data_IF_924340294130
#
_entry.id   IF_924340294130
#
_cell.length_a   1.000
_cell.length_b   1.000
_cell.length_c   1.000
_cell.angle_alpha   90.00
_cell.angle_beta   90.00
_cell.angle_gamma   90.00
#
_symmetry.space_group_name_H-M   'P 1'
#
loop_
_entity.id
_entity.type
_entity.pdbx_description
1 polymer ?
#
# COMPACT_ATOMS: atom_id res chain seq x y z
N UNK A 1 -13.01 -0.23 -25.28
CA UNK A 1 -13.87 -0.94 -24.70
C UNK A 1 -13.91 -2.34 -25.40
N UNK A 2 -13.24 -3.29 -24.80
CA UNK A 2 -12.67 -4.52 -25.15
C UNK A 2 -14.09 -5.43 -24.60
N UNK A 3 -15.03 -5.01 -23.93
CA UNK A 3 -16.10 -6.08 -23.52
C UNK A 3 -16.76 -6.62 -24.44
N UNK A 4 -16.66 -8.08 -23.87
CA UNK A 4 -17.42 -9.31 -24.97
C UNK A 4 -17.37 -10.22 -24.11
N UNK A 5 -17.22 -11.41 -24.91
CA UNK A 5 -17.73 -13.10 -24.83
C UNK A 5 -16.08 -13.60 -25.08
N UNK A 6 -15.46 -13.43 -23.99
CA UNK A 6 -13.96 -14.34 -24.37
C UNK A 6 -14.02 -16.17 -24.09
N UNK A 7 -14.17 -16.62 -25.19
CA UNK A 7 -14.54 -17.92 -25.22
C UNK A 7 -13.11 -18.61 -24.02
N UNK A 8 -13.02 -19.75 -23.44
CA UNK A 8 -11.58 -20.62 -22.86
C UNK A 8 -11.93 -21.53 -23.05
N UNK A 9 -11.12 -22.58 -22.55
CA UNK A 9 -10.67 -24.41 -22.22
C UNK A 9 -11.71 -24.33 -20.99
N UNK A 10 -12.18 -23.61 -20.80
CA UNK A 10 -12.99 -24.04 -19.00
C UNK A 10 -14.46 -23.70 -19.17
N UNK A 11 -14.82 -22.87 -20.30
CA UNK A 11 -16.41 -22.76 -20.40
C UNK A 11 -17.51 -23.82 -20.53
N UNK A 12 -17.38 -25.19 -20.42
CA UNK A 12 -17.71 -25.99 -20.30
C UNK A 12 -17.55 -26.85 -18.45
N UNK A 13 -17.06 -26.42 -17.70
CA UNK A 13 -16.15 -26.67 -16.40
C UNK A 13 -17.71 -26.19 -15.55
N UNK A 14 -18.40 -27.15 -14.64
CA UNK A 14 -18.75 -26.13 -13.22
C UNK A 14 -17.98 -25.18 -12.34
N UNK A 15 -18.42 -24.74 -11.46
CA UNK A 15 -17.85 -23.74 -10.76
C UNK A 15 -17.19 -24.81 -10.07
N UNK A 16 -17.19 -25.91 -9.48
CA UNK A 16 -16.53 -26.80 -8.57
C UNK A 16 -15.48 -27.14 -9.20
N UNK A 17 -15.19 -27.31 -10.71
CA UNK A 17 -14.57 -28.26 -11.35
C UNK A 17 -13.03 -26.97 -12.09
N UNK A 18 -13.74 -25.68 -11.89
CA UNK A 18 -12.91 -24.74 -12.23
C UNK A 18 -12.38 -24.14 -10.80
N UNK A 19 -12.83 -23.58 -9.75
CA UNK A 19 -12.67 -23.37 -8.19
C UNK A 19 -11.57 -24.47 -8.11
N UNK A 20 -11.87 -25.74 -7.95
CA UNK A 20 -10.80 -26.87 -7.93
C UNK A 20 -9.06 -26.33 -8.62
N UNK A 21 -9.46 -25.58 -9.71
CA UNK A 21 -7.81 -25.53 -10.07
C UNK A 21 -7.28 -23.85 -9.50
N UNK A 22 -7.65 -23.24 -8.65
CA UNK A 22 -6.93 -22.48 -7.85
C UNK A 22 -5.96 -23.61 -6.93
N UNK A 23 -6.41 -24.37 -6.28
CA UNK A 23 -5.47 -25.01 -5.68
C UNK A 23 -4.18 -25.15 -6.18
N UNK A 24 -3.23 -24.95 -5.26
CA UNK A 24 -1.91 -24.90 -5.73
C UNK A 24 -1.29 -26.27 -5.88
N UNK A 25 -1.66 -27.29 -5.82
CA UNK A 25 -1.51 -28.76 -6.17
C UNK A 25 -2.18 -28.99 -7.21
N UNK A 26 -2.78 -28.13 -8.18
CA UNK A 26 -3.34 -28.06 -9.68
C UNK A 26 -3.00 -26.86 -10.33
N UNK A 27 -2.76 -25.35 -9.55
CA UNK A 27 -2.19 -23.85 -10.26
C UNK A 27 -0.73 -24.03 -10.80
N UNK A 28 -0.45 -24.72 -9.61
CA UNK A 28 1.50 -24.54 -9.70
C UNK A 28 1.50 -26.16 -11.21
N UNK A 29 0.48 -26.78 -11.48
CA UNK A 29 1.25 -27.76 -12.43
C UNK A 29 0.30 -26.86 -13.92
N UNK A 30 -0.31 -25.96 -14.16
CA UNK A 30 -1.09 -25.11 -15.10
C UNK A 30 -0.07 -24.68 -16.22
N UNK A 31 0.11 -24.39 -17.40
CA UNK A 31 1.29 -23.58 -18.42
C UNK A 31 0.26 -22.29 -18.41
N UNK A 32 1.00 -21.56 -18.55
CA UNK A 32 0.75 -19.89 -18.41
C UNK A 32 -0.35 -19.65 -19.16
N UNK A 33 -1.17 -20.40 -20.80
CA UNK A 33 -2.24 -20.06 -21.47
C UNK A 33 -3.42 -20.85 -20.70
N UNK A 34 -2.89 -21.80 -19.37
CA UNK A 34 -4.09 -22.47 -18.67
C UNK A 34 -4.09 -21.47 -17.71
N UNK A 35 -3.37 -21.00 -16.63
CA UNK A 35 -3.54 -20.21 -15.99
C UNK A 35 -4.41 -19.29 -16.50
N UNK A 36 -4.02 -18.31 -17.66
CA UNK A 36 -4.75 -17.37 -18.21
C UNK A 36 -6.31 -17.47 -18.73
N UNK A 37 -6.50 -18.69 -19.35
CA UNK A 37 -8.02 -19.37 -19.67
C UNK A 37 -9.05 -19.76 -18.40
N UNK A 38 -8.17 -19.86 -17.29
CA UNK A 38 -8.76 -20.02 -15.99
C UNK A 38 -9.15 -18.51 -14.90
N UNK A 39 -8.31 -17.57 -15.44
CA UNK A 39 -8.17 -16.40 -14.42
C UNK A 39 -9.56 -15.29 -15.43
N UNK A 40 -9.85 -15.70 -16.84
CA UNK A 40 -10.37 -15.17 -18.24
C UNK A 40 -11.71 -15.90 -17.80
N UNK A 41 -11.99 -17.09 -17.47
CA UNK A 41 -13.43 -17.92 -17.15
C UNK A 41 -13.48 -17.48 -15.80
N UNK A 42 -13.03 -17.43 -15.05
CA UNK A 42 -13.28 -16.88 -13.37
C UNK A 42 -14.04 -15.47 -13.84
N UNK A 43 -13.29 -14.37 -14.44
CA UNK A 43 -13.31 -13.02 -14.85
C UNK A 43 -14.87 -13.09 -15.46
N UNK A 44 -15.40 -13.94 -16.25
CA UNK A 44 -16.36 -13.90 -17.23
C UNK A 44 -17.44 -14.41 -16.56
N UNK A 45 -17.78 -15.32 -15.04
CA UNK A 45 -18.46 -15.90 -14.73
C UNK A 45 -18.66 -14.63 -13.02
N UNK A 46 -17.61 -13.89 -12.78
CA UNK A 46 -18.21 -13.28 -12.28
C UNK A 46 -19.06 -11.87 -12.17
N UNK A 47 -18.04 -11.49 -14.04
CA UNK A 47 -18.92 -10.43 -15.12
C UNK A 47 -20.43 -10.62 -15.38
N UNK A 48 -21.10 -12.25 -15.32
CA UNK A 48 -22.15 -12.47 -15.65
C UNK A 48 -23.09 -12.66 -14.36
N UNK A 49 -22.27 -12.54 -13.32
CA UNK A 49 -22.70 -12.84 -11.72
C UNK A 49 -23.40 -11.52 -10.93
N UNK A 50 -22.73 -10.74 -11.88
CA UNK A 50 -23.38 -9.48 -11.06
C UNK A 50 -23.82 -8.14 -12.28
N UNK A 51 -24.13 -8.85 -13.39
CA UNK A 51 -24.84 -8.75 -14.43
C UNK A 51 -24.12 -7.13 -15.84
N UNK A 52 -22.65 -7.74 -15.63
CA UNK A 52 -21.85 -6.93 -17.04
C UNK A 52 -22.32 -6.80 -17.87
N UNK A 53 -21.90 -5.73 -19.15
CA UNK A 53 -22.62 -5.85 -20.47
C UNK A 53 -21.06 -6.25 -21.02
N UNK A 54 -21.03 -7.23 -21.32
CA UNK A 54 -19.79 -7.69 -21.64
C UNK A 54 -18.70 -8.46 -20.68
N UNK A 55 -17.82 -9.22 -20.29
CA UNK A 55 -16.50 -9.49 -19.37
C UNK A 55 -15.28 -8.74 -19.93
N UNK A 56 -14.61 -8.06 -19.03
CA UNK A 56 -13.55 -7.63 -19.60
C UNK A 56 -12.19 -8.85 -20.02
N UNK A 57 -11.25 -8.19 -21.32
CA UNK A 57 -10.45 -9.40 -21.73
C UNK A 57 -9.26 -9.39 -20.43
N UNK A 58 -9.09 -10.46 -20.08
CA UNK A 58 -7.78 -10.54 -18.84
C UNK A 58 -6.63 -10.81 -19.88
N UNK A 59 -5.32 -10.51 -19.77
CA UNK A 59 -3.90 -10.55 -19.52
C UNK A 59 -2.92 -10.58 -18.90
N UNK A 60 -1.49 -11.84 -18.98
CA UNK A 60 -0.49 -11.22 -18.38
C UNK A 60 0.51 -10.32 -19.08
N UNK A 61 0.65 -9.78 -18.64
CA UNK A 61 1.96 -8.48 -19.29
C UNK A 61 3.20 -8.19 -17.98
N UNK A 62 4.41 -8.09 -18.66
CA UNK A 62 5.18 -7.45 -17.74
C UNK A 62 5.07 -5.96 -17.16
N UNK A 63 4.49 -5.47 -15.80
CA UNK A 63 3.70 -4.56 -15.04
C UNK A 63 5.33 -3.76 -14.48
N UNK A 64 4.37 -2.32 -13.82
CA UNK A 64 5.96 -1.75 -13.58
C UNK A 64 6.16 -2.21 -11.59
N UNK A 65 7.04 -2.27 -10.85
CA UNK A 65 7.22 -2.77 -9.77
C UNK A 65 5.90 -2.38 -8.84
N UNK A 66 5.91 -2.42 -7.71
CA UNK A 66 4.77 -2.42 -6.77
C UNK A 66 3.50 -3.26 -7.03
N UNK A 67 3.29 -2.93 -9.02
CA UNK A 67 2.23 -3.04 -9.40
C UNK A 67 1.25 -4.53 -10.15
N UNK A 68 0.43 -4.90 -9.20
CA UNK A 68 -0.24 -6.39 -9.30
C UNK A 68 -1.27 -6.66 -10.07
N UNK A 69 -1.88 -5.76 -11.02
CA UNK A 69 -2.71 -5.75 -11.57
C UNK A 69 -3.10 -3.35 -11.95
N UNK A 70 -3.94 -3.79 -13.21
CA UNK A 70 -4.40 -2.53 -13.34
C UNK A 70 -5.85 -2.86 -14.48
N UNK A 71 -6.66 -2.07 -14.50
CA UNK A 71 -7.65 -2.10 -16.03
C UNK A 71 -7.58 -1.00 -16.64
N UNK A 72 -8.01 -0.74 -17.82
CA UNK A 72 -8.61 0.21 -18.75
C UNK A 72 -9.48 -0.29 -19.96
N UNK A 73 -10.53 0.61 -20.26
CA UNK A 73 -10.79 0.51 -21.53
C UNK A 73 -11.12 -0.82 -22.00
N UNK A 74 -11.98 -1.86 -20.67
CA UNK A 74 -12.37 -3.25 -20.93
C UNK A 74 -11.21 -4.46 -21.01
N UNK A 75 -10.13 -3.88 -20.34
CA UNK A 75 -9.30 -5.07 -20.56
C UNK A 75 -8.45 -5.05 -18.88
N UNK A 76 -8.57 -6.14 -18.26
CA UNK A 76 -7.62 -6.30 -17.31
C UNK A 76 -6.01 -6.76 -17.34
N UNK A 77 -5.35 -5.99 -16.81
CA UNK A 77 -3.97 -6.50 -16.84
C UNK A 77 -3.49 -7.02 -15.53
N UNK A 78 -2.30 -7.79 -15.59
CA UNK A 78 -2.21 -8.53 -14.24
C UNK A 78 -1.24 -9.18 -14.52
N UNK A 79 0.30 -8.91 -13.58
CA UNK A 79 1.05 -8.91 -13.09
C UNK A 79 1.42 -10.12 -13.42
N UNK A 80 2.36 -10.32 -14.52
CA UNK A 80 3.06 -11.63 -15.01
C UNK A 80 3.69 -12.67 -14.45
N UNK A 81 4.80 -11.76 -13.86
CA UNK A 81 5.93 -12.32 -12.83
C UNK A 81 4.60 -12.85 -11.79
N UNK A 82 3.94 -12.34 -10.91
CA UNK A 82 3.37 -12.98 -10.14
C UNK A 82 2.16 -13.93 -10.71
N UNK A 83 1.34 -13.75 -11.12
CA UNK A 83 0.79 -14.56 -11.97
C UNK A 83 1.41 -16.22 -12.36
N UNK A 84 2.29 -15.99 -13.19
CA UNK A 84 3.08 -17.13 -13.41
C UNK A 84 3.96 -17.68 -12.77
N UNK A 85 4.89 -16.95 -12.42
CA UNK A 85 5.90 -17.96 -11.67
C UNK A 85 5.98 -17.62 -9.68
N UNK A 86 5.21 -16.71 -9.60
CA UNK A 86 5.06 -16.23 -8.17
C UNK A 86 5.99 -15.75 -7.31
N UNK A 87 6.34 -14.92 -8.83
CA UNK A 87 7.08 -13.96 -7.95
C UNK A 87 6.48 -12.20 -7.96
N UNK A 88 6.89 -12.05 -6.72
CA UNK A 88 5.95 -10.28 -6.58
C UNK A 88 7.50 -9.56 -6.33
N UNK A 89 7.24 -8.40 -6.97
CA UNK A 89 8.60 -7.38 -7.05
C UNK A 89 8.44 -6.09 -6.19
N UNK A 90 8.71 -6.00 -5.13
CA UNK A 90 8.40 -4.65 -4.57
C UNK A 90 10.28 -3.14 -4.52
N UNK A 91 9.53 -2.34 -4.75
CA UNK A 91 10.67 -1.05 -4.77
C UNK A 91 11.06 -0.69 -3.24
N UNK A 92 12.45 -0.36 -2.68
CA UNK A 92 13.11 -0.10 -1.82
C UNK A 92 14.43 0.95 -1.94
N UNK A 93 13.76 2.20 -1.81
CA UNK A 93 15.21 3.54 -2.21
C UNK A 93 15.83 2.98 -3.46
N UNK A 94 14.56 2.82 -4.78
CA UNK A 94 15.59 3.26 -5.85
C UNK A 94 15.78 1.91 -5.93
N UNK A 95 15.85 0.33 -5.62
CA UNK A 95 16.15 -0.88 -5.77
C UNK A 95 14.67 -1.45 -5.71
N UNK A 96 14.66 -2.39 -6.70
CA UNK A 96 14.16 -3.29 -6.71
C UNK A 96 14.09 -4.48 -6.48
N UNK A 97 13.04 -4.86 -5.10
CA UNK A 97 13.61 -6.26 -4.83
C UNK A 97 12.35 -7.18 -4.87
N UNK A 98 13.00 -8.59 -5.80
CA UNK A 98 11.99 -9.61 -5.73
C UNK A 98 11.98 -10.80 -5.08
N UNK A 99 11.25 -11.29 -4.41
CA UNK A 99 10.31 -11.95 -4.02
C UNK A 99 9.39 -13.14 -4.13
N UNK A 100 9.97 -14.63 -3.51
CA UNK A 100 8.90 -15.14 -3.99
C UNK A 100 7.47 -15.56 -3.32
N UNK A 101 6.19 -15.64 -3.78
CA UNK A 101 5.15 -15.89 -2.64
C UNK A 101 4.72 -16.73 -2.79
N UNK A 102 4.10 -17.09 -1.57
CA UNK A 102 3.73 -18.74 -1.68
C UNK A 102 2.12 -18.84 -2.15
N UNK A 103 1.52 -18.18 -1.81
CA UNK A 103 -0.02 -17.83 -2.28
C UNK A 103 -0.34 -16.96 -3.46
N UNK A 104 0.70 -17.13 -4.67
CA UNK A 104 0.49 -16.43 -5.59
C UNK A 104 -0.93 -16.95 -6.90
N UNK A 105 -1.60 -18.14 -6.50
CA UNK A 105 -2.27 -18.46 -7.55
C UNK A 105 -3.74 -17.84 -6.74
N UNK A 106 -3.66 -17.45 -5.21
CA UNK A 106 -5.11 -16.44 -4.87
C UNK A 106 -4.52 -15.21 -4.76
N UNK A 107 -3.55 -14.57 -4.80
CA UNK A 107 -3.31 -13.22 -5.22
C UNK A 107 -3.29 -13.08 -6.48
N UNK A 108 -3.62 -13.60 -7.71
CA UNK A 108 -4.08 -13.70 -8.88
C UNK A 108 -5.24 -13.54 -8.69
N UNK A 109 -5.94 -14.46 -8.51
CA UNK A 109 -8.03 -14.40 -8.35
C UNK A 109 -8.34 -13.40 -7.71
N UNK A 110 -7.56 -12.79 -6.14
CA UNK A 110 -7.88 -11.56 -5.43
C UNK A 110 -7.78 -9.78 -6.78
N UNK A 111 -6.33 -9.91 -7.16
CA UNK A 111 -6.97 -8.93 -8.22
C UNK A 111 -7.17 -9.20 -9.78
N UNK A 112 -7.53 -10.15 -10.41
CA UNK A 112 -8.33 -10.50 -11.43
C UNK A 112 -10.22 -9.63 -10.81
N UNK A 113 -10.57 -9.97 -9.49
CA UNK A 113 -12.19 -9.76 -8.92
C UNK A 113 -12.16 -8.44 -8.55
N UNK A 114 -10.60 -7.69 -8.27
CA UNK A 114 -10.39 -6.43 -7.87
C UNK A 114 -10.43 -5.51 -8.97
N UNK A 115 -9.83 -5.75 -10.32
CA UNK A 115 -9.78 -5.28 -11.61
C UNK A 115 -11.27 -5.39 -12.08
N UNK A 116 -12.03 -6.77 -12.37
CA UNK A 116 -13.01 -6.76 -12.40
C UNK A 116 -14.41 -5.78 -11.63
N UNK A 117 -13.62 -5.29 -10.45
CA UNK A 117 -14.95 -4.76 -9.78
C UNK A 117 -14.88 -2.74 -10.55
N UNK A 118 -13.49 -2.38 -10.54
CA UNK A 118 -13.05 -1.22 -11.85
C UNK A 118 -14.00 -1.40 -13.40
N UNK A 119 -14.21 -2.53 -13.80
CA UNK A 119 -14.74 -2.67 -14.60
C UNK A 119 -16.00 -2.22 -14.79
N UNK A 120 -17.20 -2.89 -13.97
CA UNK A 120 -18.04 -2.76 -13.65
C UNK A 120 -18.56 -1.11 -12.98
N UNK A 121 -17.82 -0.61 -12.06
CA UNK A 121 -17.52 0.69 -11.56
C UNK A 121 -17.88 1.60 -13.13
N UNK A 122 -16.82 1.49 -13.86
CA UNK A 122 -16.49 2.21 -15.38
C UNK A 122 -18.29 2.57 -15.79
N UNK A 123 -18.58 0.98 -15.99
CA UNK A 123 -19.71 0.61 -17.28
C UNK A 123 -21.52 1.64 -16.27
N UNK A 124 -21.17 1.69 -14.54
CA UNK A 124 -22.41 2.02 -13.81
C UNK A 124 -22.01 3.51 -14.39
N UNK A 125 -20.76 4.50 -14.02
CA UNK A 125 -20.45 5.53 -13.66
C UNK A 125 -20.86 6.24 -15.80
N UNK A 126 -20.48 5.33 -16.62
CA UNK A 126 -20.70 5.85 -18.18
C UNK A 126 -22.45 5.87 -18.66
N UNK A 127 -22.88 5.01 -17.51
CA UNK A 127 -24.44 4.71 -18.13
C UNK A 127 -25.45 3.18 -18.89
N UNK A 128 -23.87 2.41 -19.06
CA UNK A 128 -23.86 1.15 -19.67
C UNK A 128 -24.89 0.23 -19.18
N UNK A 129 -24.65 0.52 -17.88
CA UNK A 129 -25.46 -0.57 -16.70
C UNK A 129 -25.88 0.84 -16.02
N UNK A 130 -27.05 0.14 -15.55
CA UNK A 130 -28.71 1.05 -14.50
C UNK A 130 -28.51 0.54 -13.21
N UNK A 131 -28.07 0.95 -12.14
CA UNK A 131 -28.54 0.58 -11.30
C UNK A 131 -29.36 1.37 -10.30
N UNK A 132 -30.01 0.45 -8.87
CA UNK A 132 -30.99 1.32 -8.33
C UNK A 132 -30.46 2.03 -6.92
N UNK A 133 -28.76 2.03 -6.84
CA UNK A 133 -28.29 2.31 -5.46
C UNK A 133 -27.75 3.92 -6.37
N UNK A 134 -28.26 4.91 -6.57
CA UNK A 134 -27.58 6.33 -6.50
C UNK A 134 -27.20 6.66 -5.46
N UNK A 135 -26.40 6.54 -4.24
CA UNK A 135 -25.82 7.02 -3.26
C UNK A 135 -24.24 5.99 -4.04
N UNK A 136 -24.14 4.46 -4.29
CA UNK A 136 -22.91 4.49 -5.03
C UNK A 136 -22.30 4.94 -6.00
N UNK A 137 -23.47 5.21 -7.12
CA UNK A 137 -23.56 5.49 -8.10
C UNK A 137 -22.56 7.21 -8.37
N UNK A 138 -23.27 7.81 -6.90
CA UNK A 138 -22.95 8.91 -6.65
C UNK A 138 -21.85 9.51 -6.01
N UNK A 139 -21.04 8.37 -5.26
CA UNK A 139 -19.61 7.73 -5.00
C UNK A 139 -18.72 7.67 -6.13
N UNK A 140 -18.97 6.83 -6.83
CA UNK A 140 -18.29 6.51 -7.64
C UNK A 140 -18.06 7.58 -8.84
N UNK A 141 -19.37 8.60 -9.34
CA UNK A 141 -19.31 9.42 -9.73
C UNK A 141 -18.29 10.26 -9.66
N UNK A 142 -18.04 10.95 -7.86
CA UNK A 142 -17.22 11.83 -7.63
C UNK A 142 -15.87 11.01 -7.43
N UNK A 143 -15.27 10.52 -7.77
CA UNK A 143 -14.52 9.05 -8.00
C UNK A 143 -13.58 8.81 -8.60
N UNK A 144 -13.37 9.75 -9.80
CA UNK A 144 -12.45 9.78 -11.06
C UNK A 144 -11.36 11.05 -11.07
N UNK A 145 -10.77 10.38 -12.25
CA UNK A 145 -9.33 11.31 -12.65
C UNK A 145 -9.84 12.89 -12.85
N UNK A 146 -10.91 13.29 -12.72
CA UNK A 146 -11.42 14.79 -12.87
C UNK A 146 -11.35 15.34 -12.21
N UNK A 147 -10.57 16.94 -12.24
CA UNK A 147 -9.66 17.63 -11.64
C UNK A 147 -10.70 18.88 -11.05
N UNK A 148 -10.66 19.49 -10.12
CA UNK A 148 -11.56 20.94 -9.58
C UNK A 148 -11.06 21.98 -8.69
N UNK A 149 -11.19 23.09 -8.48
CA UNK A 149 -10.15 23.79 -7.20
C UNK A 149 -10.42 23.68 -6.16
N UNK A 150 -9.29 23.04 -5.36
CA UNK A 150 -9.52 22.76 -4.24
C UNK A 150 -8.81 24.18 -3.23
N UNK A 151 -9.76 24.04 -2.10
CA UNK A 151 -9.25 25.44 -0.85
C UNK A 151 -9.04 24.79 0.27
N UNK A 152 -7.70 25.29 0.74
CA UNK A 152 -7.13 24.96 1.96
C UNK A 152 -6.57 25.42 2.72
N UNK A 153 -6.57 25.91 3.61
CA UNK A 153 -5.62 26.99 4.51
C UNK A 153 -5.78 28.63 3.91
N UNK A 154 -7.07 28.70 3.31
CA UNK A 154 -6.75 30.41 2.59
C UNK A 154 -6.50 30.29 1.13
N UNK A 155 -5.78 29.08 0.71
CA UNK A 155 -5.34 29.05 -1.16
C UNK A 155 -6.12 28.10 -1.64
N UNK A 156 -6.38 28.65 -2.93
CA UNK A 156 -6.42 27.60 -3.95
C UNK A 156 -6.02 26.83 -4.67
N UNK A 157 -5.97 26.13 -4.95
CA UNK A 157 -4.97 24.97 -5.95
C UNK A 157 -5.77 24.36 -7.13
N UNK A 158 -5.46 23.46 -7.81
CA UNK A 158 -6.20 22.22 -8.59
C UNK A 158 -6.04 21.24 -7.76
N UNK A 159 -6.84 20.12 -7.53
CA UNK A 159 -7.06 18.84 -7.24
C UNK A 159 -7.56 17.62 -7.73
N UNK A 160 -7.43 16.20 -8.00
CA UNK A 160 -8.15 15.12 -8.58
C UNK A 160 -8.92 14.50 -7.57
N UNK A 161 -9.79 14.02 -7.99
CA UNK A 161 -10.86 13.30 -7.19
C UNK A 161 -10.20 11.97 -7.24
N UNK A 162 -9.53 11.46 -8.02
CA UNK A 162 -8.64 10.09 -7.96
C UNK A 162 -7.83 10.28 -6.71
N UNK A 163 -7.67 9.72 -6.02
CA UNK A 163 -6.54 9.97 -4.77
C UNK A 163 -5.11 8.57 -5.37
N UNK A 164 -3.88 9.35 -5.10
CA UNK A 164 -2.65 8.33 -5.16
C UNK A 164 -2.27 7.59 -4.20
N UNK A 165 -2.48 8.57 -3.28
CA UNK A 165 -2.24 8.09 -1.78
C UNK A 165 -0.69 8.85 -1.13
N UNK A 166 0.04 9.77 -2.33
CA UNK A 166 1.50 9.95 -1.83
C UNK A 166 1.52 11.16 -1.19
N UNK A 167 0.61 11.79 -0.15
CA UNK A 167 0.59 12.21 1.23
C UNK A 167 0.98 11.65 2.46
N UNK A 168 1.39 12.05 3.69
CA UNK A 168 1.09 11.64 4.39
C UNK A 168 -0.16 10.93 5.71
N UNK A 169 -0.10 9.68 5.34
CA UNK A 169 -1.32 8.91 5.67
C UNK A 169 -2.13 9.39 4.48
N UNK A 170 -1.79 9.07 3.18
CA UNK A 170 -2.57 9.30 1.54
C UNK A 170 -2.48 7.81 1.28
N UNK A 171 -1.63 6.98 1.68
CA UNK A 171 -2.28 5.52 1.80
C UNK A 171 -3.73 4.63 1.92
N UNK A 172 -4.16 5.36 3.20
CA UNK A 172 -5.19 5.09 3.99
C UNK A 172 -6.70 6.16 3.33
N UNK A 173 -6.12 7.18 2.03
CA UNK A 173 -7.47 7.89 1.73
C UNK A 173 -7.29 7.28 0.27
N UNK A 174 -5.92 6.74 -0.40
CA UNK A 174 -6.17 5.41 -1.47
C UNK A 174 -7.28 4.44 -1.39
N UNK A 175 -6.94 3.90 -0.38
CA UNK A 175 -7.57 2.33 0.02
C UNK A 175 -9.01 2.50 0.48
N UNK A 176 -9.44 3.64 1.12
CA UNK A 176 -10.86 3.70 0.99
C UNK A 176 -11.81 5.09 0.39
N UNK A 177 -10.64 5.52 -0.84
CA UNK A 177 -11.84 6.01 -1.39
C UNK A 177 -12.85 5.28 -2.02
N UNK A 178 -13.69 5.58 -2.66
CA UNK A 178 -15.05 4.55 -3.03
C UNK A 178 -14.54 3.56 -4.45
N UNK A 179 -13.80 3.57 -5.42
CA UNK A 179 -13.49 2.93 -6.08
C UNK A 179 -12.53 1.59 -5.51
N UNK A 180 -12.03 1.82 -4.84
CA UNK A 180 -10.78 0.98 -4.51
C UNK A 180 -11.47 -0.03 -3.18
N UNK A 181 -11.89 1.18 -2.41
CA UNK A 181 -12.55 0.84 -0.94
C UNK A 181 -13.55 -0.78 -1.22
N UNK A 182 -14.21 -0.68 -2.54
CA UNK A 182 -15.51 -1.77 -2.83
C UNK A 182 -14.67 -2.84 -3.77
N UNK A 183 -13.56 -2.33 -4.34
CA UNK A 183 -12.89 -3.08 -4.94
C UNK A 183 -11.66 -4.30 -4.23
N UNK A 184 -11.52 -3.79 -3.30
CA UNK A 184 -10.63 -4.58 -2.13
C UNK A 184 -11.73 -5.29 -1.40
N UNK A 185 -13.12 -4.61 -1.24
CA UNK A 185 -13.74 -5.32 -0.38
C UNK A 185 -14.24 -6.48 -1.09
N UNK A 186 -14.61 -6.47 -2.47
CA UNK A 186 -15.56 -7.42 -3.35
C UNK A 186 -14.03 -8.57 -3.58
N UNK A 187 -12.99 -8.27 -3.79
CA UNK A 187 -12.16 -9.10 -3.96
C UNK A 187 -11.85 -9.99 -2.84
N UNK A 188 -11.54 -9.11 -1.90
CA UNK A 188 -11.48 -10.18 -0.30
C UNK A 188 -12.57 -11.25 -0.15
N UNK A 189 -13.80 -10.42 0.00
CA UNK A 189 -15.00 -11.53 0.11
C UNK A 189 -15.23 -12.21 -0.86
N UNK A 190 -14.95 -12.57 -2.67
CA UNK A 190 -14.95 -13.39 -3.40
C UNK A 190 -13.86 -14.21 -3.37
N UNK A 191 -12.82 -13.85 -2.99
CA UNK A 191 -11.87 -15.25 -2.94
C UNK A 191 -12.12 -15.83 -1.29
N UNK A 192 -12.40 -15.04 -0.50
CA UNK A 192 -13.32 -15.68 0.58
C UNK A 192 -14.06 -16.52 0.19
N UNK A 193 -15.24 -16.31 -0.54
CA UNK A 193 -16.49 -17.31 -0.96
C UNK A 193 -15.59 -18.55 -1.82
N UNK A 194 -14.85 -18.34 -2.74
CA UNK A 194 -14.60 -19.69 -3.47
C UNK A 194 -13.11 -20.35 -2.71
N UNK A 195 -12.53 -20.08 -1.67
CA UNK A 195 -11.74 -20.42 -0.49
C UNK A 195 -12.15 -21.21 0.48
N UNK A 196 -13.12 -20.71 0.98
CA UNK A 196 -14.10 -21.65 1.96
C UNK A 196 -14.67 -22.74 1.46
N UNK A 197 -15.50 -22.44 0.41
CA UNK A 197 -15.86 -23.75 -0.38
C UNK A 197 -15.15 -24.73 -1.22
N UNK A 198 -13.86 -24.80 -1.47
CA UNK A 198 -13.05 -25.40 -1.70
C UNK A 198 -12.54 -26.01 -0.38
N UNK A 199 -11.89 -25.57 0.39
CA UNK A 199 -11.42 -25.94 1.68
C UNK A 199 -12.50 -26.97 2.45
N UNK A 200 -13.72 -26.52 2.69
CA UNK A 200 -15.07 -27.08 3.46
C UNK A 200 -15.32 -28.62 2.19
N UNK A 201 -14.82 -28.51 1.25
CA UNK A 201 -15.08 -29.91 0.43
C UNK A 201 -13.67 -30.58 0.18
N UNK A 202 -12.54 -30.10 0.29
CA UNK A 202 -11.72 -30.91 -0.45
C UNK A 202 -10.24 -30.72 0.86
N UNK A 203 -10.11 -30.13 2.15
CA UNK A 203 -9.77 -29.47 2.85
C UNK A 203 -8.98 -28.24 2.59
N UNK A 204 -7.43 -27.91 3.46
CA UNK A 204 -6.52 -26.63 3.14
C UNK A 204 -5.54 -26.99 2.30
N UNK A 205 -4.57 -25.63 2.04
CA UNK A 205 -3.09 -26.18 0.94
C UNK A 205 -2.54 -24.83 1.77
N UNK A 206 -1.38 -25.20 1.48
CA UNK A 206 -0.13 -23.82 2.19
C UNK A 206 -0.51 -22.21 1.58
N UNK A 207 -0.53 -22.52 0.48
CA UNK A 207 -1.14 -20.95 -0.37
C UNK A 207 -2.47 -20.78 0.55
N UNK A 208 -3.45 -21.07 0.60
CA UNK A 208 -4.82 -20.47 1.36
C UNK A 208 -4.24 -20.12 2.91
N UNK A 209 -3.75 -20.59 3.21
CA UNK A 209 -3.01 -20.20 4.94
C UNK A 209 -2.39 -19.22 5.05
N UNK A 210 -1.45 -18.60 3.78
CA UNK A 210 -0.87 -17.78 3.87
C UNK A 210 -1.55 -16.21 2.90
N UNK A 211 -2.66 -16.87 2.09
CA UNK A 211 -3.19 -15.46 2.00
C UNK A 211 -3.77 -15.18 3.03
N UNK A 212 -4.73 -16.37 3.85
CA UNK A 212 -5.91 -15.99 5.09
C UNK A 212 -5.00 -15.21 6.42
N UNK A 213 -3.81 -15.37 6.27
CA UNK A 213 -2.65 -15.02 7.36
C UNK A 213 -2.61 -13.12 6.75
N UNK A 214 -2.78 -13.12 5.33
CA UNK A 214 -2.04 -12.12 4.81
C UNK A 214 -3.97 -10.98 4.84
N UNK A 215 -4.90 -11.56 4.84
CA UNK A 215 -6.28 -10.88 5.33
C UNK A 215 -6.33 -10.73 6.61
N UNK A 216 -6.00 -11.58 7.25
CA UNK A 216 -5.83 -11.60 8.47
C UNK A 216 -4.80 -9.90 9.50
N UNK A 217 -3.54 -9.72 8.66
CA UNK A 217 -2.96 -8.99 9.15
C UNK A 217 -2.80 -7.72 8.26
N UNK A 218 -3.15 -7.35 7.29
CA UNK A 218 -3.41 -6.58 6.20
C UNK A 218 -4.78 -6.40 5.10
N UNK A 219 -5.63 -7.34 5.24
CA UNK A 219 -6.69 -7.00 4.84
C UNK A 219 -7.76 -6.21 5.35
N UNK A 220 -8.73 -5.78 4.54
CA UNK A 220 -9.58 -4.72 4.38
C UNK A 220 -10.37 -4.30 5.73
N UNK A 221 -10.50 -5.32 6.58
CA UNK A 221 -10.79 -5.22 8.54
C UNK A 221 -10.23 -4.65 9.17
N UNK A 222 -8.79 -5.13 8.76
CA UNK A 222 -7.96 -4.52 9.75
C UNK A 222 -7.57 -2.87 9.14
N UNK A 223 -7.28 -2.47 8.21
CA UNK A 223 -7.12 -1.60 7.11
C UNK A 223 -8.26 -0.55 7.90
N UNK A 224 -9.33 -1.15 7.99
CA UNK A 224 -10.21 -0.09 8.24
C UNK A 224 -10.30 0.17 10.24
N UNK A 225 -9.89 -0.61 10.63
CA UNK A 225 -9.60 -0.41 11.95
C UNK A 225 -8.54 0.35 12.63
N UNK A 226 -7.19 0.22 11.75
CA UNK A 226 -6.04 1.26 11.70
C UNK A 226 -6.57 2.65 11.35
N UNK A 227 -7.49 2.46 10.28
CA UNK A 227 -7.38 3.81 9.29
C UNK A 227 -8.24 4.82 10.32
N UNK A 228 -9.70 4.10 11.34
CA UNK A 228 -10.56 4.61 12.10
C UNK A 228 -10.12 5.23 13.47
N UNK A 229 -8.44 4.34 13.85
CA UNK A 229 -7.79 5.29 14.70
C UNK A 229 -6.97 6.21 14.41
N UNK A 230 -5.92 6.02 13.53
CA UNK A 230 -5.11 7.16 13.17
C UNK A 230 -5.68 8.31 12.83
N UNK A 231 -6.85 8.34 11.79
CA UNK A 231 -7.87 9.62 11.58
C UNK A 231 -8.74 10.56 13.02
N UNK A 232 -8.73 9.12 13.72
CA UNK A 232 -9.76 9.25 15.18
C UNK A 232 -11.38 9.51 14.64
N UNK A 233 -11.52 8.53 13.29
CA UNK A 233 -13.05 9.58 13.22
C UNK A 233 -13.29 7.93 12.75
N UNK A 234 -14.73 7.14 13.49
CA UNK A 234 -15.45 5.92 13.44
C UNK A 234 -16.16 6.76 11.90
N UNK A 235 -16.52 7.51 11.59
CA UNK A 235 -17.72 7.75 10.22
C UNK A 235 -16.29 7.70 9.07
N UNK A 236 -15.07 7.22 8.99
CA UNK A 236 -13.79 8.15 8.40
C UNK A 236 -14.21 7.90 6.40
N UNK A 237 -14.70 6.34 6.30
CA UNK A 237 -14.80 6.14 4.91
C UNK A 237 -16.42 6.94 4.02
N UNK A 238 -17.20 7.15 5.57
CA UNK A 238 -18.19 7.99 4.43
C UNK A 238 -17.63 9.69 4.82
N UNK A 239 -17.28 10.30 5.41
CA UNK A 239 -16.97 11.71 5.62
C UNK A 239 -16.11 11.71 4.27
N UNK A 240 -14.86 10.88 3.71
CA UNK A 240 -13.78 10.44 2.86
C UNK A 240 -14.69 10.78 1.44
N UNK A 241 -15.14 10.10 1.17
CA UNK A 241 -16.68 9.73 0.12
C UNK A 241 -17.17 11.04 0.32
N UNK A 242 -18.00 11.22 1.00
CA UNK A 242 -18.36 12.67 1.15
C UNK A 242 -17.71 13.92 1.03
N UNK A 243 -16.02 13.86 1.04
CA UNK A 243 -16.17 14.76 0.82
C UNK A 243 -15.42 15.47 -0.61
N UNK A 244 -15.24 14.14 -1.57
CA UNK A 244 -15.39 13.97 -2.28
C UNK A 244 -16.43 14.39 -3.82
N UNK A 245 -17.87 14.04 -3.08
CA UNK A 245 -18.98 14.12 -3.51
C UNK A 245 -19.12 16.08 -3.38
N UNK A 246 -18.46 16.26 -2.59
CA UNK A 246 -19.11 17.68 -1.92
C UNK A 246 -18.23 18.94 -2.90
N UNK A 247 -16.89 18.13 -3.46
CA UNK A 247 -15.50 18.63 -4.15
C UNK A 247 -16.46 19.00 -6.04
N UNK A 248 -17.14 17.74 -5.71
CA UNK A 248 -17.21 17.02 -7.42
C UNK A 248 -18.92 17.53 -7.82
N UNK A 249 -19.73 17.94 -7.10
CA UNK A 249 -21.00 18.01 -7.11
C UNK A 249 -21.09 19.87 -6.52
N UNK A 250 -20.35 20.20 -5.48
CA UNK A 250 -20.31 21.35 -5.34
C UNK A 250 -21.26 21.59 -4.22
N UNK A 251 -21.47 20.44 -3.09
CA UNK A 251 -22.31 20.67 -1.77
C UNK A 251 -21.40 21.02 -0.76
N UNK A 252 -22.38 21.47 0.22
CA UNK A 252 -21.81 21.84 1.88
C UNK A 252 -22.46 21.10 2.55
N UNK A 253 -22.70 19.51 2.53
CA UNK A 253 -22.87 18.54 3.26
C UNK A 253 -21.67 18.48 4.42
N UNK A 254 -22.28 17.94 5.76
CA UNK A 254 -21.26 18.43 7.24
C UNK A 254 -20.23 16.88 6.83
N UNK A 255 -19.36 17.00 7.22
CA UNK A 255 -18.27 15.90 7.73
C UNK A 255 -17.10 16.17 8.58
N UNK A 256 -16.16 15.27 8.86
CA UNK A 256 -15.07 15.77 9.93
C UNK A 256 -14.46 16.64 9.49
N UNK A 257 -13.92 17.81 9.76
CA UNK A 257 -12.98 19.02 9.44
C UNK A 257 -11.61 18.57 9.23
N UNK A 258 -11.11 17.54 10.47
CA UNK A 258 -10.10 16.65 10.20
C UNK A 258 -9.66 16.14 8.74
N UNK A 259 -10.78 15.22 8.44
CA UNK A 259 -10.87 13.88 7.61
C UNK A 259 -10.65 14.85 6.02
N UNK A 260 -11.77 16.12 6.24
CA UNK A 260 -11.71 16.98 4.99
C UNK A 260 -10.38 17.99 4.65
N UNK A 261 -9.49 18.29 5.90
CA UNK A 261 -8.65 18.61 5.69
C UNK A 261 -7.37 18.18 4.81
N UNK A 262 -7.69 16.50 5.70
CA UNK A 262 -6.29 15.95 4.72
C UNK A 262 -6.91 15.40 3.78
N UNK A 263 -8.64 14.44 3.00
CA UNK A 263 -8.86 14.52 1.63
C UNK A 263 -8.46 15.83 0.78
N UNK A 264 -9.05 16.83 1.34
CA UNK A 264 -7.61 17.99 0.19
C UNK A 264 -6.70 18.21 0.43
N UNK A 265 -6.17 17.55 0.97
CA UNK A 265 -4.88 17.72 0.78
C UNK A 265 -4.27 16.83 -0.18
N UNK A 266 -4.63 15.56 0.06
CA UNK A 266 -4.18 14.32 -1.24
C UNK A 266 -4.66 14.78 -2.58
N UNK A 267 -6.08 15.41 -2.32
CA UNK A 267 -6.17 15.47 -3.85
C UNK A 267 -4.95 16.61 -4.33
N UNK A 268 -4.73 17.84 -3.65
CA UNK A 268 -4.01 18.79 -3.96
C UNK A 268 -2.56 17.53 -4.73
N UNK A 269 -1.98 17.12 -3.74
CA UNK A 269 -0.85 16.17 -4.04
C UNK A 269 -1.13 15.54 -4.71
N UNK A 270 -2.10 14.46 -5.29
CA UNK A 270 -2.44 13.19 -6.76
C UNK A 270 -2.51 14.11 -7.56
N UNK A 271 -2.57 15.54 -7.55
CA UNK A 271 -3.10 16.48 -9.13
C UNK A 271 -1.36 16.85 -9.36
N UNK A 272 -0.91 16.83 -8.26
CA UNK A 272 0.70 17.39 -8.37
C UNK A 272 1.55 16.06 -9.17
N UNK A 273 1.42 15.12 -8.62
CA UNK A 273 1.74 13.62 -8.97
C UNK A 273 1.59 12.96 -10.33
N UNK A 274 0.61 13.14 -10.80
CA UNK A 274 -0.40 12.71 -12.39
C UNK A 274 -0.14 14.21 -12.64
N UNK A 275 0.38 15.17 -12.78
CA UNK A 275 0.83 16.09 -13.89
C UNK A 275 2.42 16.46 -14.01
N UNK A 276 3.36 15.15 -12.83
CA UNK A 276 4.54 14.97 -12.61
C UNK A 276 4.59 14.08 -13.87
N UNK A 277 3.85 13.41 -14.10
CA UNK A 277 3.66 11.62 -14.47
C UNK A 277 3.38 12.50 -16.20
N UNK A 278 2.42 13.38 -16.18
CA UNK A 278 2.27 13.90 -17.95
C UNK A 278 3.72 14.41 -18.37
N UNK A 279 4.26 15.23 -17.56
CA UNK A 279 5.46 15.97 -18.02
C UNK A 279 6.55 15.40 -17.98
N UNK A 280 6.71 14.24 -17.34
CA UNK A 280 7.63 13.23 -17.61
C UNK A 280 7.83 12.28 -18.76
N UNK A 281 6.31 12.10 -19.22
CA UNK A 281 5.79 11.04 -20.48
C UNK A 281 6.53 11.89 -21.64
N UNK A 282 7.41 13.04 -21.38
CA UNK A 282 8.10 13.69 -22.50
C UNK A 282 9.47 13.38 -22.53
N UNK A 283 10.02 12.95 -21.05
CA UNK A 283 11.45 12.56 -20.70
C UNK A 283 11.76 11.56 -20.05
N UNK A 284 12.43 10.41 -21.02
CA UNK A 284 12.44 9.40 -20.44
C UNK A 284 12.35 8.80 -18.98
N UNK A 285 11.54 7.88 -18.24
CA UNK A 285 11.38 6.58 -17.94
C UNK A 285 11.56 6.59 -15.91
N UNK A 286 11.21 5.63 -15.46
CA UNK A 286 11.21 4.99 -14.18
C UNK A 286 10.31 5.48 -12.98
N UNK A 287 9.12 5.20 -12.76
CA UNK A 287 8.80 5.58 -11.29
C UNK A 287 9.69 4.90 -10.25
N UNK A 288 9.70 5.75 -9.06
CA UNK A 288 10.28 5.52 -8.08
C UNK A 288 9.45 5.99 -6.86
N UNK A 289 8.66 4.65 -5.87
CA UNK A 289 8.31 5.00 -4.56
C UNK A 289 9.10 5.55 -3.13
N UNK A 290 9.18 6.70 -3.38
CA UNK A 290 9.89 7.53 -2.10
C UNK A 290 9.63 7.81 -0.80
N UNK A 291 9.42 6.04 -0.50
CA UNK A 291 9.08 6.26 1.32
C UNK A 291 9.81 6.78 2.51
N UNK A 292 9.15 7.10 3.16
CA UNK A 292 9.97 8.20 4.00
C UNK A 292 10.64 7.37 5.04
N UNK A 293 12.01 7.94 5.23
CA UNK A 293 13.18 6.72 5.76
C UNK A 293 12.79 6.49 7.46
N UNK A 294 12.17 5.51 7.78
CA UNK A 294 11.88 4.89 9.19
C UNK A 294 13.54 4.84 9.64
N UNK A 295 13.48 5.73 11.00
CA UNK A 295 14.55 5.72 12.02
C UNK A 295 15.69 4.57 11.98
N UNK A 296 16.41 4.80 12.35
CA UNK A 296 17.11 3.05 13.05
C UNK A 296 17.08 2.71 14.18
N UNK A 297 16.54 3.51 15.10
CA UNK A 297 15.92 3.23 16.44
C UNK A 297 14.32 2.31 16.10
N UNK A 298 13.55 2.76 15.45
CA UNK A 298 12.34 2.59 14.69
C UNK A 298 13.01 0.99 13.75
N UNK A 299 13.27 1.05 13.21
CA UNK A 299 13.81 0.16 12.43
C UNK A 299 14.16 -1.50 13.18
N UNK A 300 15.41 -1.15 13.59
CA UNK A 300 15.72 -2.07 15.19
C UNK A 300 14.64 -2.29 16.24
N UNK A 301 13.91 -1.39 16.52
CA UNK A 301 12.97 -1.98 17.24
C UNK A 301 11.54 -2.75 16.75
N UNK A 302 11.57 -2.37 15.34
CA UNK A 302 10.54 -3.55 14.53
C UNK A 302 11.03 -4.79 14.77
N UNK A 303 12.12 -4.93 13.57
CA UNK A 303 13.27 -5.97 13.56
C UNK A 303 13.13 -7.18 14.74
N UNK A 304 13.54 -6.09 16.02
CA UNK A 304 13.84 -6.84 17.23
C UNK A 304 12.16 -7.39 17.70
N UNK A 305 11.46 -7.28 17.43
CA UNK A 305 10.06 -7.22 18.10
C UNK A 305 9.61 -8.55 17.10
N UNK A 306 9.79 -8.47 15.82
CA UNK A 306 9.75 -9.68 15.00
C UNK A 306 10.53 -10.61 15.60
N UNK A 307 11.73 -10.68 15.73
CA UNK A 307 12.68 -11.59 16.43
C UNK A 307 12.51 -12.41 17.93
N UNK A 308 12.14 -11.23 18.78
CA UNK A 308 11.29 -11.61 19.76
C UNK A 308 9.93 -12.50 20.09
N UNK A 309 8.57 -11.89 19.02
CA UNK A 309 7.53 -12.73 18.82
C UNK A 309 7.69 -13.91 17.90
N UNK A 310 8.84 -14.36 17.33
CA UNK A 310 9.17 -15.27 16.93
C UNK A 310 9.52 -16.51 17.87
N UNK A 311 10.62 -15.55 18.48
CA UNK A 311 11.28 -16.71 19.83
C UNK A 311 9.83 -17.14 20.72
N UNK A 312 8.94 -16.26 21.02
CA UNK A 312 8.16 -16.51 22.15
C UNK A 312 6.86 -17.46 21.29
N UNK A 313 6.86 -17.82 20.07
CA UNK A 313 6.22 -18.24 19.18
C UNK A 313 6.95 -20.19 19.17
N UNK A 314 8.44 -19.86 18.56
CA UNK A 314 8.63 -20.86 18.27
C UNK A 314 8.79 -21.88 19.72
N UNK A 315 8.92 -21.40 21.00
CA UNK A 315 9.30 -22.31 22.15
C UNK A 315 7.74 -22.44 22.55
N UNK A 316 7.27 -21.87 22.70
CA UNK A 316 5.59 -22.11 22.73
C UNK A 316 4.86 -23.26 22.42
N UNK A 317 5.31 -23.23 20.66
CA UNK A 317 5.01 -24.64 19.77
C UNK A 317 5.19 -26.01 20.35
N UNK A 318 4.55 -26.90 20.34
CA UNK A 318 4.63 -28.13 20.45
C UNK A 318 5.44 -29.47 19.92
N UNK A 319 5.45 -28.79 18.53
CA UNK A 319 5.97 -29.66 17.59
C UNK A 319 7.59 -29.15 17.48
N UNK A 320 8.34 -27.99 17.78
CA UNK A 320 9.13 -27.53 17.43
C UNK A 320 10.14 -28.27 18.75
N UNK A 321 11.65 -28.37 18.82
CA UNK A 321 12.46 -28.84 19.96
C UNK A 321 13.15 -27.62 20.62
N UNK A 322 12.91 -27.60 21.94
CA UNK A 322 13.71 -26.35 22.28
C UNK A 322 15.42 -26.08 21.72
N UNK A 323 15.58 -26.91 21.71
CA UNK A 323 17.51 -26.88 20.67
C UNK A 323 17.20 -26.19 19.37
N UNK A 324 16.42 -26.46 18.78
CA UNK A 324 15.47 -26.44 17.34
C UNK A 324 15.04 -25.03 17.41
N UNK A 325 14.07 -24.58 17.79
CA UNK A 325 13.53 -22.91 18.14
C UNK A 325 15.25 -21.95 18.44
N UNK A 326 15.61 -22.62 19.32
CA UNK A 326 17.17 -21.54 19.69
C UNK A 326 17.88 -21.50 18.52
N UNK A 327 18.03 -22.51 17.73
CA UNK A 327 18.80 -22.34 16.63
C UNK A 327 18.06 -21.90 15.81
N UNK A 328 16.81 -22.00 15.01
CA UNK A 328 16.46 -20.82 14.59
C UNK A 328 16.40 -19.46 14.57
N UNK A 329 16.09 -19.37 16.19
CA UNK A 329 16.28 -17.63 16.57
C UNK A 329 17.72 -16.98 16.64
N UNK A 330 18.26 -18.37 16.59
CA UNK A 330 19.63 -17.81 16.63
C UNK A 330 19.75 -17.26 15.32
N UNK A 331 20.04 -17.91 14.23
CA UNK A 331 19.96 -17.59 12.83
C UNK A 331 18.79 -16.15 12.13
N UNK A 332 18.06 -16.10 12.78
CA UNK A 332 17.26 -14.99 12.44
C UNK A 332 17.41 -13.60 13.51
N UNK A 333 18.18 -14.00 14.93
CA UNK A 333 19.77 -12.57 15.42
C UNK A 333 20.29 -12.48 14.63
N UNK A 334 20.70 -13.63 14.04
CA UNK A 334 22.40 -13.45 12.79
C UNK A 334 21.60 -12.03 11.59
N UNK A 335 20.57 -12.66 11.29
CA UNK A 335 20.12 -11.90 10.13
C UNK A 335 19.41 -10.84 10.53
N UNK A 336 19.41 -10.36 12.07
CA UNK A 336 18.64 -8.99 12.40
C UNK A 336 20.12 -8.49 12.65
N UNK A 337 21.57 -8.60 12.52
CA UNK A 337 22.50 -8.05 13.58
C UNK A 337 23.15 -8.02 12.06
N UNK A 338 23.24 -8.47 10.84
CA UNK A 338 23.47 -8.08 9.84
C UNK A 338 22.77 -7.33 8.94
N UNK A 339 21.58 -7.21 8.92
CA UNK A 339 20.76 -6.15 8.62
C UNK A 339 20.68 -4.83 9.17
N UNK A 340 20.91 -5.13 10.22
CA UNK A 340 21.68 -3.29 10.97
C UNK A 340 22.70 -3.45 10.87
N UNK A 341 23.81 -3.98 11.11
CA UNK A 341 25.43 -3.59 10.17
C UNK A 341 24.90 -2.78 8.99
N UNK A 342 24.05 -3.51 7.84
CA UNK A 342 24.07 -3.00 6.61
C UNK A 342 23.20 -2.02 6.41
N UNK A 343 22.67 -1.64 7.75
CA UNK A 343 21.71 -0.02 7.69
C UNK A 343 22.76 1.08 8.24
N UNK A 344 23.65 0.31 9.18
CA UNK A 344 24.55 1.07 9.42
C UNK A 344 25.36 1.93 8.95
N UNK A 345 25.93 0.84 8.15
CA UNK A 345 26.97 1.55 7.12
C UNK A 345 26.25 1.87 5.95
N UNK A 346 25.33 2.31 5.56
CA UNK A 346 24.19 2.69 4.50
C UNK A 346 24.12 3.73 5.08
N UNK A 347 23.76 4.61 6.51
CA UNK A 347 23.88 5.48 7.23
C UNK A 347 25.69 6.05 7.35
N UNK A 348 26.53 5.64 7.65
CA UNK A 348 28.03 5.88 7.32
C UNK A 348 28.01 6.46 5.97
N UNK A 349 27.60 5.74 4.61
CA UNK A 349 27.74 6.39 3.35
C UNK A 349 26.73 7.58 2.95
N UNK A 350 25.54 7.28 3.76
CA UNK A 350 25.16 8.75 3.32
C UNK A 350 25.35 10.13 4.14
N UNK A 351 25.81 10.11 5.22
CA UNK A 351 26.87 11.19 5.57
C UNK A 351 27.99 11.98 5.04
N UNK A 352 28.68 10.76 4.18
CA UNK A 352 29.93 10.88 4.14
C UNK A 352 29.62 11.60 2.28
N UNK A 353 28.80 12.35 2.23
CA UNK A 353 28.27 12.95 0.57
C UNK A 353 28.17 14.69 1.02
N UNK A 354 29.18 14.81 1.89
CA UNK A 354 29.42 16.38 1.49
C UNK A 354 30.70 17.09 2.51
N UNK A 355 31.56 17.38 1.69
CA UNK A 355 32.43 17.67 1.67
C UNK A 355 33.00 19.05 0.39
N UNK A 356 34.22 19.81 0.71
CA UNK A 356 34.85 20.69 1.75
C UNK A 356 34.54 22.02 2.58
N UNK A 357 35.31 22.35 3.31
CA UNK A 357 35.44 23.85 3.47
C UNK A 357 36.53 24.10 5.18
N UNK A 358 37.57 23.71 4.81
CA UNK A 358 38.91 23.50 5.45
C UNK A 358 38.93 24.29 6.83
N UNK A 359 39.62 23.55 7.51
CA UNK A 359 41.07 24.36 8.47
C UNK A 359 39.71 24.05 10.09
N UNK A 360 41.12 23.09 10.89
CA UNK A 360 42.27 23.15 11.20
C UNK A 360 42.59 21.81 11.88
N UNK A 361 43.80 21.15 11.49
CA UNK A 361 44.44 19.69 12.19
C UNK A 361 45.41 20.24 13.24
N UNK A 362 45.28 20.26 14.93
CA UNK A 362 45.79 20.33 15.92
C UNK A 362 45.65 18.43 15.97
N UNK A 363 47.12 17.15 15.87
CA UNK A 363 47.36 16.17 16.62
C UNK A 363 48.11 16.45 17.74
N UNK A 364 47.67 15.86 18.73
CA UNK A 364 48.47 14.81 19.87
C UNK A 364 47.81 14.69 20.86
N UNK A 365 48.78 13.93 21.73
CA UNK A 365 48.64 14.15 23.37
C UNK A 365 47.29 13.64 24.69
N UNK A 366 47.21 12.20 24.15
CA UNK A 366 47.43 11.56 25.87
C UNK A 366 46.86 12.11 26.78
N UNK A 367 46.16 11.07 27.63
CA UNK A 367 45.85 10.57 29.11
C UNK A 367 44.85 11.92 30.44
N UNK A 368 44.08 11.25 31.59
CA UNK A 368 43.69 11.56 32.44
C UNK A 368 44.78 12.29 33.56
N UNK A 369 44.40 13.41 33.83
CA UNK A 369 44.93 13.50 35.46
C UNK A 369 43.78 14.79 35.63
N UNK A 370 42.33 14.48 36.78
CA UNK A 370 42.95 15.10 38.01
C UNK A 370 43.33 16.35 38.36
N UNK A 371 42.45 17.33 39.22
CA UNK A 371 43.14 18.17 39.85
C UNK A 371 42.26 19.51 39.56
N UNK A 372 41.95 19.73 41.48
CA UNK A 372 41.16 21.38 41.53
C UNK A 372 41.58 22.52 41.08
N UNK A 373 40.82 23.66 40.91
CA UNK A 373 39.77 24.08 41.78
C UNK A 373 39.99 25.77 41.70
N UNK A 374 39.78 26.32 42.72
CA UNK A 374 39.44 27.60 43.20
C UNK A 374 39.55 29.08 42.90
N UNK A 375 39.09 29.75 43.29
CA UNK A 375 39.13 31.48 42.99
C UNK A 375 39.44 32.16 42.21
N UNK A 376 39.22 33.51 42.14
CA UNK A 376 38.20 34.51 43.06
C UNK A 376 38.31 35.93 42.44
N UNK A 377 37.45 36.88 42.42
CA UNK A 377 37.59 38.46 41.93
C UNK A 377 37.08 38.76 40.59
N UNK A 378 36.48 39.68 40.49
CA UNK A 378 36.27 41.45 40.94
C UNK A 378 37.01 41.74 40.97
N UNK A 379 36.80 43.38 41.39
CA UNK A 379 35.46 44.14 41.71
C UNK A 379 35.88 45.76 40.57
N UNK A 380 34.59 46.45 40.47
CA UNK A 380 34.35 47.98 40.89
C UNK A 380 35.38 48.33 39.54
N UNK A 381 35.00 49.72 38.95
CA UNK A 381 33.95 50.88 39.18
C UNK A 381 33.79 51.74 38.02
N UNK A 382 33.35 53.00 37.86
CA UNK A 382 31.97 53.77 38.73
C UNK A 382 32.16 54.90 37.64
N UNK A 383 30.26 55.05 37.78
CA UNK A 383 29.99 56.90 37.21
C UNK A 383 28.60 57.69 37.01
N UNK A 384 28.07 57.49 37.94
CA UNK A 384 27.51 58.85 38.03
C UNK A 384 26.00 59.29 36.98
N UNK A 385 25.21 59.71 37.25
CA UNK A 385 24.40 60.93 37.62
C UNK A 385 24.31 61.59 37.08
N UNK A 386 22.72 62.74 36.68
CA UNK A 386 21.38 62.41 37.24
C UNK A 386 20.90 63.58 35.95
N UNK A 387 19.44 63.59 36.28
CA UNK A 387 18.23 63.70 36.71
C UNK A 387 16.93 63.28 35.94
N UNK A 388 15.78 63.74 36.53
CA UNK A 388 14.94 64.02 35.89
C UNK A 388 13.60 63.58 35.12
N UNK A 389 12.89 63.12 35.65
CA UNK A 389 11.39 62.85 35.61
C UNK A 389 10.46 63.16 33.97
N UNK A 390 9.96 62.13 33.42
CA UNK A 390 9.32 62.10 32.25
C UNK A 390 8.31 61.07 31.59
N UNK A 391 7.32 60.26 32.61
CA UNK A 391 6.21 60.08 31.87
C UNK A 391 7.20 58.35 31.90
#
# INVERSE_FOLDING_TARGET
MSYGVHSTRYTNLSNEELYLMYRESAYSQLREEEKLDLIQETVNRDAVERGEIGSPEVRFIDLPVNESGNTADGVININRDMAVFGIQSCEYKGRVINHNIEDYNIQTLNTAIHENTHCIQSQIVEGIIDTDDLHMKSEYEANDFTCSPVSLYGNTQLGCHYLVGESPMGYYLYYFQPTERDAYLRAEEKTGEILNYITAKYGNEHSFEQYNKSVETTGYQVREQEAIQLFNNPNFKNDLSQVLQNQYFKTDKLVDQRTEAMVKAEMIVSYNSLIQEISMNMEEKNMSFDLKPVSLQQYNESLRDSVNAFYEHSVNDNLISNDEAVNETAQMSENYLAAIEEFQDAQLQSDGIEAYSEMDIDEEGISSIEGDGIDDGGVEEGGLEEEGLGL
#
